data_IF_520356918982
#
_entry.id   IF_520356918982
#
_cell.length_a   1.000
_cell.length_b   1.000
_cell.length_c   1.000
_cell.angle_alpha   90.00
_cell.angle_beta   90.00
_cell.angle_gamma   90.00
#
_symmetry.space_group_name_H-M   'P 1'
#
loop_
_entity.id
_entity.type
_entity.pdbx_description
1 polymer ?
#
# COMPACT_ATOMS: atom_id res chain seq x y z
N UNK A 1 -11.61 3.68 3.39
CA UNK A 1 -10.91 4.84 2.12
C UNK A 1 -12.06 5.06 1.44
N UNK A 2 -12.06 6.40 0.75
CA UNK A 2 -12.79 6.83 -0.34
C UNK A 2 -13.08 5.96 -1.38
N UNK A 3 -14.01 4.94 -1.20
CA UNK A 3 -14.77 4.11 -2.23
C UNK A 3 -14.41 4.66 -3.79
N UNK A 4 -14.55 6.14 -4.27
CA UNK A 4 -13.75 6.67 -5.32
C UNK A 4 -12.81 6.44 -5.60
N UNK A 5 -11.89 6.75 -4.84
CA UNK A 5 -10.24 6.47 -4.92
C UNK A 5 -10.48 5.07 -5.54
N UNK A 6 -10.48 4.29 -5.35
CA UNK A 6 -10.32 2.79 -5.57
C UNK A 6 -11.06 2.23 -7.09
N UNK A 7 -11.86 2.90 -7.23
CA UNK A 7 -13.00 3.33 -8.24
C UNK A 7 -12.28 4.11 -9.41
N UNK A 8 -11.52 5.19 -9.38
CA UNK A 8 -10.59 5.99 -10.22
C UNK A 8 -9.22 4.79 -10.74
N UNK A 9 -8.78 4.41 -9.35
CA UNK A 9 -7.85 3.09 -9.69
C UNK A 9 -8.30 1.82 -10.69
N UNK A 10 -9.10 1.35 -10.70
CA UNK A 10 -9.84 0.29 -11.15
C UNK A 10 -10.08 0.77 -12.28
N UNK A 11 -10.95 1.76 -12.60
CA UNK A 11 -11.27 2.37 -14.01
C UNK A 11 -9.73 2.47 -14.73
N UNK A 12 -8.84 3.57 -13.89
CA UNK A 12 -7.24 3.33 -14.58
C UNK A 12 -6.90 2.50 -15.15
N UNK A 13 -6.82 1.20 -14.37
CA UNK A 13 -6.68 -0.03 -14.96
C UNK A 13 -6.99 -1.06 -16.10
N UNK A 14 -8.40 -0.99 -16.19
CA UNK A 14 -9.28 -1.43 -16.96
C UNK A 14 -9.32 -0.41 -18.34
N UNK A 15 -9.17 0.67 -18.42
CA UNK A 15 -9.14 1.41 -19.49
C UNK A 15 -8.07 1.06 -20.77
N UNK A 16 -7.53 0.91 -19.97
CA UNK A 16 -5.40 -0.05 -20.52
C UNK A 16 -5.64 -1.42 -20.86
N UNK A 17 -6.95 -2.17 -20.10
CA UNK A 17 -6.74 -4.04 -20.82
C UNK A 17 -5.63 -4.50 -19.46
N UNK A 18 -5.31 -3.76 -18.40
CA UNK A 18 -4.00 -4.46 -18.04
C UNK A 18 -4.76 -5.46 -16.74
N UNK A 19 -5.72 -5.41 -16.72
CA UNK A 19 -6.05 -6.75 -15.62
C UNK A 19 -5.86 -8.31 -15.71
N UNK A 20 -5.42 -8.23 -16.99
CA UNK A 20 -4.75 -9.87 -17.04
C UNK A 20 -3.82 -10.02 -16.91
N UNK A 21 -2.84 -8.67 -16.65
CA UNK A 21 -1.59 -9.20 -16.32
C UNK A 21 -1.20 -8.81 -14.74
N UNK A 22 -2.48 -8.25 -14.24
CA UNK A 22 -2.49 -8.01 -12.79
C UNK A 22 -2.89 -9.61 -12.07
N UNK A 23 -2.02 -10.74 -11.98
CA UNK A 23 -2.34 -11.69 -11.24
C UNK A 23 -1.99 -11.58 -10.13
N UNK A 24 -2.37 -12.36 -8.71
CA UNK A 24 -1.96 -11.84 -7.25
C UNK A 24 -0.02 -11.88 -7.47
N UNK A 25 0.38 -12.87 -8.32
CA UNK A 25 1.94 -12.82 -7.44
C UNK A 25 2.56 -11.40 -8.64
N UNK A 26 2.02 -10.98 -9.54
CA UNK A 26 2.94 -9.99 -10.33
C UNK A 26 2.70 -8.80 -9.71
N UNK A 27 1.33 -8.15 -9.00
CA UNK A 27 0.63 -7.41 -8.35
C UNK A 27 1.88 -7.65 -6.63
N UNK A 28 2.06 -8.65 -5.90
CA UNK A 28 2.83 -8.67 -4.79
C UNK A 28 4.42 -8.53 -5.32
N UNK A 29 4.66 -8.79 -6.60
CA UNK A 29 5.73 -8.49 -6.92
C UNK A 29 6.06 -6.88 -6.90
N UNK A 30 5.38 -6.18 -7.68
CA UNK A 30 5.18 -4.78 -7.80
C UNK A 30 5.10 -4.14 -6.84
N UNK A 31 4.61 -4.20 -5.87
CA UNK A 31 4.77 -4.17 -4.45
C UNK A 31 6.27 -3.94 -3.23
N UNK A 32 7.26 -4.86 -4.13
CA UNK A 32 7.89 -5.44 -3.47
C UNK A 32 9.20 -3.98 -4.60
N UNK A 33 8.78 -3.90 -5.64
CA UNK A 33 9.99 -3.21 -6.35
C UNK A 33 9.60 -1.85 -5.96
N UNK A 34 8.04 -1.38 -5.91
CA UNK A 34 8.01 0.17 -5.63
C UNK A 34 8.56 0.48 -4.29
N UNK A 35 8.36 -0.45 -3.34
CA UNK A 35 8.70 -0.45 -2.16
C UNK A 35 10.52 -0.26 -1.91
N UNK A 36 10.96 -0.77 -3.14
CA UNK A 36 12.51 -1.02 -3.06
C UNK A 36 12.95 0.59 -3.61
N UNK A 37 11.92 1.36 -4.71
CA UNK A 37 12.11 2.68 -5.25
C UNK A 37 12.12 3.21 -4.16
N UNK A 38 11.29 3.02 -2.78
CA UNK A 38 11.20 3.68 -1.91
C UNK A 38 12.07 4.05 -1.10
N UNK A 39 12.91 2.85 -0.76
CA UNK A 39 13.59 2.57 0.09
C UNK A 39 15.18 3.51 -0.61
N UNK A 40 15.40 3.20 -1.50
CA UNK A 40 16.24 3.99 -2.69
C UNK A 40 16.76 5.48 -1.93
N UNK A 41 15.57 5.99 -2.21
CA UNK A 41 15.90 7.59 -1.73
C UNK A 41 16.25 7.85 0.14
N UNK A 42 16.22 6.83 0.79
CA UNK A 42 16.95 6.39 2.09
C UNK A 42 18.46 6.07 2.42
N UNK A 43 18.69 5.62 1.08
CA UNK A 43 19.75 4.35 1.08
C UNK A 43 21.02 5.06 1.85
N UNK A 44 21.07 5.94 1.47
CA UNK A 44 22.73 7.07 1.78
C UNK A 44 22.46 8.13 3.06
N UNK A 45 21.37 8.55 3.24
CA UNK A 45 20.72 9.42 4.25
C UNK A 45 19.32 9.22 5.10
N UNK A 46 19.39 9.31 6.50
CA UNK A 46 18.28 9.48 6.97
C UNK A 46 17.12 10.61 6.54
N UNK A 47 17.53 11.30 5.75
CA UNK A 47 16.44 11.93 5.35
C UNK A 47 16.33 12.17 3.90
N UNK A 48 15.01 12.21 3.47
CA UNK A 48 14.97 11.97 1.46
C UNK A 48 15.59 12.43 0.71
N UNK A 49 16.44 12.25 0.12
CA UNK A 49 17.42 12.50 -1.03
C UNK A 49 16.45 13.56 -2.18
N UNK A 50 15.34 12.75 -2.29
CA UNK A 50 14.19 13.50 -2.91
C UNK A 50 12.72 13.24 -2.90
N UNK A 51 12.35 14.26 -1.75
CA UNK A 51 10.70 14.27 -1.38
C UNK A 51 9.45 14.00 -2.42
N UNK A 52 9.98 14.17 -3.41
CA UNK A 52 9.00 14.25 -4.57
C UNK A 52 8.63 12.73 -4.86
N UNK A 53 9.99 12.23 -5.19
CA UNK A 53 9.98 10.72 -5.37
C UNK A 53 9.28 9.70 -4.20
N UNK A 54 9.49 10.44 -3.17
CA UNK A 54 9.47 9.67 -1.82
C UNK A 54 7.39 9.43 -2.10
N UNK A 55 7.00 10.71 -2.41
CA UNK A 55 5.81 10.64 -2.38
C UNK A 55 5.25 10.14 -3.16
N UNK A 56 5.65 9.63 -4.59
CA UNK A 56 5.24 8.89 -6.05
C UNK A 56 5.57 7.71 -5.58
N UNK A 57 6.62 7.05 -4.81
CA UNK A 57 6.81 5.49 -4.59
C UNK A 57 5.73 5.26 -3.18
N UNK A 58 4.98 6.17 -2.78
CA UNK A 58 4.35 5.63 -1.50
C UNK A 58 3.12 5.49 -2.14
N UNK A 59 2.58 6.33 -3.08
CA UNK A 59 1.13 6.32 -3.75
C UNK A 59 1.70 4.72 -4.86
N UNK A 60 2.41 4.38 -5.45
CA UNK A 60 2.78 3.09 -6.13
C UNK A 60 2.43 1.87 -5.35
N UNK A 61 3.32 1.93 -4.13
CA UNK A 61 3.01 0.85 -3.41
C UNK A 61 1.41 0.86 -2.81
N UNK A 62 0.76 1.89 -2.12
CA UNK A 62 -0.55 1.87 -1.76
C UNK A 62 -1.06 1.25 -3.23
N UNK A 63 -0.97 2.09 -4.43
CA UNK A 63 -1.84 1.52 -5.57
C UNK A 63 -1.84 0.25 -5.64
N UNK A 64 -0.61 -0.56 -5.91
CA UNK A 64 -0.63 -1.96 -6.49
C UNK A 64 -1.44 -2.69 -5.06
N UNK A 65 -1.23 -2.34 -3.80
CA UNK A 65 -1.67 -2.80 -2.77
C UNK A 65 -3.69 -3.12 -3.27
N UNK A 66 -3.98 -1.57 -3.24
CA UNK A 66 -5.95 -1.73 -3.38
C UNK A 66 -5.61 -2.42 -4.76
N UNK A 67 -4.86 -2.41 -5.92
CA UNK A 67 -5.14 -3.25 -6.60
C UNK A 67 -5.01 -4.61 -6.23
N UNK A 68 -4.48 -5.47 -5.84
CA UNK A 68 -3.92 -6.78 -4.65
C UNK A 68 -5.09 -7.06 -3.94
N UNK A 69 -5.94 -6.37 -3.18
CA UNK A 69 -6.94 -6.25 -2.35
C UNK A 69 -8.41 -6.64 -3.31
N UNK A 70 -8.20 -5.62 -4.73
CA UNK A 70 -9.75 -5.75 -5.55
C UNK A 70 -8.86 -7.52 -5.89
N UNK A 71 -8.05 -7.12 -6.32
CA UNK A 71 -8.34 -9.00 -6.97
C UNK A 71 -8.56 -10.23 -6.24
N UNK A 72 -7.81 -10.02 -4.96
CA UNK A 72 -8.34 -11.03 -3.98
C UNK A 72 -9.79 -11.29 -3.40
N UNK A 73 -10.65 -9.84 -3.81
CA UNK A 73 -12.02 -9.75 -3.03
C UNK A 73 -11.59 -9.56 -1.86
N UNK A 74 -10.67 -8.53 -1.44
CA UNK A 74 -10.35 -8.41 -0.08
C UNK A 74 -10.86 -6.86 0.29
N UNK A 75 -11.60 -6.71 1.31
CA UNK A 75 -12.33 -5.54 1.82
C UNK A 75 -11.30 -4.65 2.57
N UNK A 76 -10.59 -3.54 2.31
CA UNK A 76 -9.61 -2.90 2.82
C UNK A 76 -9.86 -2.41 3.79
N UNK A 77 -11.09 -1.66 4.24
CA UNK A 77 -11.47 -1.31 5.54
C UNK A 77 -11.45 -2.29 6.51
N UNK A 78 -11.81 -3.74 6.40
CA UNK A 78 -12.00 -5.00 7.12
C UNK A 78 -10.47 -5.22 7.73
N UNK A 79 -9.71 -5.22 6.37
CA UNK A 79 -8.11 -5.95 6.77
C UNK A 79 -7.13 -5.15 7.57
N UNK A 80 -7.60 -3.85 7.13
CA UNK A 80 -6.80 -2.77 7.98
C UNK A 80 -7.32 -2.93 9.42
N UNK A 81 -8.69 -2.64 9.88
CA UNK A 81 -9.16 -2.06 11.09
C UNK A 81 -9.12 -3.60 11.85
N UNK A 82 -8.95 -4.94 11.32
CA UNK A 82 -9.08 -6.20 12.03
C UNK A 82 -7.22 -5.98 12.74
N UNK A 83 -6.53 -6.05 11.63
CA UNK A 83 -4.80 -5.57 11.62
C UNK A 83 -4.59 -4.42 12.74
N UNK A 84 -5.36 -3.60 12.44
CA UNK A 84 -5.15 -2.57 14.16
C UNK A 84 -5.57 -2.90 15.29
N UNK A 85 -6.62 -3.79 15.54
CA UNK A 85 -7.00 -4.50 16.51
C UNK A 85 -5.73 -5.64 16.79
N UNK A 86 -5.59 -6.43 16.31
CA UNK A 86 -4.46 -7.15 16.73
C UNK A 86 -2.85 -6.72 17.27
N UNK A 87 -2.68 -5.32 16.51
CA UNK A 87 -1.33 -5.03 16.74
C UNK A 87 -2.04 -3.82 17.92
N UNK A 88 -2.89 -3.69 18.78
CA UNK A 88 -3.57 -2.88 19.54
C UNK A 88 -3.40 -3.83 20.81
N UNK A 89 -3.26 -4.99 20.93
CA UNK A 89 -3.68 -6.35 21.81
C UNK A 89 -1.69 -6.88 21.62
N UNK A 90 -1.27 -6.59 20.69
CA UNK A 90 0.31 -7.55 20.65
C UNK A 90 1.10 -5.98 21.45
N UNK A 91 0.73 -5.10 21.05
CA UNK A 91 1.44 -3.22 21.76
C UNK A 91 0.53 -2.98 22.24
N UNK A 92 -0.07 -3.01 23.75
CA UNK A 92 -0.63 -2.21 24.51
C UNK A 92 -0.20 -0.59 24.83
N UNK A 93 -1.05 0.96 24.83
CA UNK A 93 -0.54 1.40 25.42
C UNK A 93 -0.05 1.09 26.87
N UNK A 94 1.59 1.70 27.23
CA UNK A 94 1.88 1.89 28.37
C UNK A 94 1.08 2.30 29.17
N UNK A 95 0.36 1.78 30.39
CA UNK A 95 -0.40 2.68 31.40
C UNK A 95 0.54 3.91 32.19
N UNK A 96 0.55 5.01 32.34
CA UNK A 96 1.26 6.18 32.85
C UNK A 96 1.11 5.95 34.24
N UNK A 97 1.92 5.46 35.40
CA UNK A 97 2.04 4.99 36.18
C UNK A 97 1.85 7.21 36.52
N UNK A 98 1.06 7.52 37.48
CA UNK A 98 0.82 8.50 38.16
C UNK A 98 1.65 8.59 39.06
#
# INVERSE_FOLDING_TARGET
>A
MTDKLIQDILKFRDDRGWGQAHSPRNLASSIIIEAAELLENFQWSEEALDSINVQEEIADVLIYSLLLTDRLGLDVETIIQDKLKKNALKYPVAEEED
#
